data_IF_405151539758
#
_entry.id   IF_405151539758
#
_cell.length_a   1.000
_cell.length_b   1.000
_cell.length_c   1.000
_cell.angle_alpha   90.00
_cell.angle_beta   90.00
_cell.angle_gamma   90.00
#
_symmetry.space_group_name_H-M   'P 1'
#
loop_
_entity.id
_entity.type
_entity.pdbx_description
1 polymer ?
#
# COMPACT_ATOMS: atom_id res chain seq x y z
N UNK A 1 4.30 0.12 -29.05
CA UNK A 1 2.89 -0.17 -27.65
C UNK A 1 1.51 0.58 -28.05
N UNK A 2 0.40 0.02 -28.10
CA UNK A 2 -1.21 0.97 -28.33
C UNK A 2 -1.09 1.22 -27.03
N UNK A 3 -1.64 2.89 -27.30
CA UNK A 3 -2.29 3.48 -25.62
C UNK A 3 -2.95 2.59 -25.28
N UNK A 4 -4.33 1.61 -25.48
CA UNK A 4 -4.96 1.56 -24.51
C UNK A 4 -4.34 0.12 -24.11
N UNK A 5 -3.31 -0.75 -24.36
CA UNK A 5 -2.72 -1.20 -23.72
C UNK A 5 -1.69 -0.76 -22.05
N UNK A 6 -1.04 0.51 -22.39
CA UNK A 6 -0.76 1.51 -21.65
C UNK A 6 -1.78 1.92 -20.41
N UNK A 7 -3.15 2.31 -20.95
CA UNK A 7 -4.04 2.70 -19.86
C UNK A 7 -4.80 1.39 -19.30
N UNK A 8 -4.74 0.16 -19.68
CA UNK A 8 -4.91 -0.98 -18.56
C UNK A 8 -4.35 -1.37 -18.00
N UNK A 9 -2.82 -1.15 -18.11
CA UNK A 9 -1.75 -1.71 -17.97
C UNK A 9 -1.72 -1.06 -16.35
N UNK A 10 -2.10 0.85 -16.43
CA UNK A 10 -1.89 1.67 -15.48
C UNK A 10 -2.81 1.01 -14.27
N UNK A 11 -4.63 0.60 -14.88
CA UNK A 11 -5.69 0.13 -14.34
C UNK A 11 -5.58 -0.60 -13.62
N UNK A 12 -4.69 -2.30 -13.80
CA UNK A 12 -4.10 -2.66 -13.55
C UNK A 12 -3.35 -2.85 -12.18
N UNK A 13 -2.43 -1.37 -12.17
CA UNK A 13 -1.86 -1.67 -10.86
C UNK A 13 -2.18 -1.14 -9.77
N UNK A 14 -3.01 -0.27 -10.18
CA UNK A 14 -4.45 0.41 -9.13
C UNK A 14 -4.98 -0.85 -8.38
N UNK A 15 -5.76 -1.46 -8.91
CA UNK A 15 -6.30 -2.44 -9.07
C UNK A 15 -5.61 -3.96 -8.18
N UNK A 16 -4.08 -4.29 -8.50
CA UNK A 16 -2.87 -4.74 -7.67
C UNK A 16 -2.99 -3.94 -6.27
N UNK A 17 -2.88 -2.55 -6.33
CA UNK A 17 -2.51 -2.32 -4.85
C UNK A 17 -4.01 -2.36 -4.19
N UNK A 18 -4.89 -2.49 -4.18
CA UNK A 18 -5.95 -2.21 -3.51
C UNK A 18 -6.25 -3.21 -2.41
N UNK A 19 -6.05 -4.12 -2.75
CA UNK A 19 -6.36 -5.17 -1.31
C UNK A 19 -5.35 -4.99 -0.26
N UNK A 20 -4.22 -4.09 -0.65
CA UNK A 20 -3.16 -3.31 1.47
C UNK A 20 -4.02 -2.69 1.71
N UNK A 21 -4.88 -1.47 0.95
CA UNK A 21 -5.70 -0.61 1.67
C UNK A 21 -6.52 -1.55 2.50
N UNK A 22 -7.47 -2.40 1.63
CA UNK A 22 -8.32 -2.83 2.02
C UNK A 22 -8.17 -3.57 3.12
N UNK A 23 -7.38 -5.04 2.60
CA UNK A 23 -7.28 -6.16 3.52
C UNK A 23 -6.38 -5.58 4.80
N UNK A 24 -5.47 -4.50 4.85
CA UNK A 24 -4.40 -4.69 5.62
C UNK A 24 -4.65 -3.40 6.36
N UNK A 25 -5.26 -2.03 5.83
CA UNK A 25 -5.34 -0.94 6.35
C UNK A 25 -6.37 -0.80 7.16
N UNK A 26 -7.99 -1.65 6.56
CA UNK A 26 -8.95 -1.08 7.05
C UNK A 26 -9.17 -2.26 7.72
N UNK A 27 -10.01 -3.12 6.73
CA UNK A 27 -10.95 -4.44 7.25
C UNK A 27 -10.10 -5.71 8.46
N UNK A 28 -9.27 -6.20 8.28
CA UNK A 28 -8.57 -7.42 8.92
C UNK A 28 -7.06 -7.07 9.67
N UNK A 29 -6.19 -6.59 9.04
CA UNK A 29 -4.93 -6.82 10.02
C UNK A 29 -4.86 -5.62 10.85
N UNK A 30 -4.93 -4.22 10.31
CA UNK A 30 -5.49 -3.54 11.67
C UNK A 30 -6.03 -3.63 12.56
N UNK A 31 -7.31 -4.48 12.61
CA UNK A 31 -8.45 -4.63 13.83
C UNK A 31 -7.41 -6.18 14.84
N UNK A 32 -6.60 -7.04 13.72
CA UNK A 32 -6.00 -7.88 14.43
C UNK A 32 -4.90 -7.49 15.06
N UNK A 33 -3.84 -6.42 14.47
CA UNK A 33 -3.03 -6.19 15.44
C UNK A 33 -3.73 -5.47 16.62
N UNK A 34 -4.74 -4.68 16.79
CA UNK A 34 -5.25 -3.80 17.41
C UNK A 34 -5.69 -4.82 18.99
N UNK A 35 -6.12 -5.82 18.48
CA UNK A 35 -7.11 -7.41 19.04
C UNK A 35 -5.62 -8.18 19.63
N UNK A 36 -4.38 -8.34 19.65
CA UNK A 36 -3.43 -8.98 19.88
C UNK A 36 -2.99 -8.49 20.79
N UNK A 37 -2.93 -6.98 20.43
CA UNK A 37 -1.47 -6.07 21.28
C UNK A 37 -2.26 -5.93 22.44
N UNK A 38 -3.90 -5.78 23.03
CA UNK A 38 -4.76 -5.26 24.08
C UNK A 38 -4.95 -6.86 24.82
N UNK A 39 -4.87 -7.81 24.04
CA UNK A 39 -4.90 -9.02 24.81
C UNK A 39 -3.33 -9.33 25.25
N UNK A 40 -2.16 -9.09 24.49
CA UNK A 40 -1.24 -9.70 25.15
C UNK A 40 -0.55 -8.58 26.09
N UNK A 41 -1.03 -7.07 26.37
CA UNK A 41 -1.04 -6.12 27.75
C UNK A 41 -1.73 -6.54 28.69
N UNK A 42 -2.83 -7.02 28.33
CA UNK A 42 -3.69 -7.29 29.38
C UNK A 42 -3.21 -8.82 30.09
N UNK A 43 -2.62 -9.54 29.43
CA UNK A 43 -1.73 -10.90 29.81
C UNK A 43 -0.86 -10.46 30.30
N UNK A 44 0.02 -9.39 30.38
CA UNK A 44 0.87 -9.03 30.80
C UNK A 44 0.57 -8.10 32.07
N UNK A 45 -1.17 -7.98 32.70
CA UNK A 45 -1.77 -7.57 34.28
C UNK A 45 -1.63 -6.13 33.99
N UNK A 46 -2.11 -5.69 32.87
CA UNK A 46 -2.27 -4.04 32.24
C UNK A 46 -4.18 -4.15 32.66
N UNK A 47 -4.43 -2.79 32.57
CA UNK A 47 -6.11 -2.94 33.19
C UNK A 47 -6.43 -3.12 31.42
N UNK A 48 -7.85 -3.53 31.45
CA UNK A 48 -7.67 -3.69 29.82
C UNK A 48 -8.67 -2.24 29.33
N UNK A 49 -8.77 -1.16 29.50
CA UNK A 49 -8.90 -0.41 28.93
C UNK A 49 -7.43 0.88 27.79
N UNK A 50 -6.46 0.84 29.23
CA UNK A 50 -5.31 1.16 29.37
C UNK A 50 -4.64 0.07 28.27
N UNK A 51 -4.68 -0.82 28.15
CA UNK A 51 -4.26 -2.13 27.31
C UNK A 51 -4.50 -1.82 25.85
N UNK A 52 -5.99 -1.68 25.52
CA UNK A 52 -6.35 -1.09 24.60
C UNK A 52 -6.39 0.42 23.90
N UNK A 53 -5.79 1.37 24.14
CA UNK A 53 -5.35 2.83 24.41
C UNK A 53 -4.08 2.42 24.01
N UNK A 54 -3.19 1.59 24.58
CA UNK A 54 -1.54 1.74 24.30
C UNK A 54 -1.51 0.49 22.80
N UNK A 55 -2.66 -0.61 22.93
CA UNK A 55 -2.89 -0.75 20.95
C UNK A 55 -2.70 -0.08 20.25
N UNK A 56 -4.20 0.37 20.41
CA UNK A 56 -4.10 1.71 19.59
C UNK A 56 -2.79 2.95 19.05
N UNK A 57 -2.33 3.61 19.79
CA UNK A 57 -0.96 4.08 20.09
C UNK A 57 -0.32 3.79 19.55
N UNK A 58 0.86 2.55 19.51
CA UNK A 58 1.37 1.72 18.72
C UNK A 58 1.22 1.78 17.27
N UNK A 59 -0.36 1.48 16.85
CA UNK A 59 -0.97 1.68 15.27
C UNK A 59 -0.76 3.30 15.24
N UNK A 60 -1.06 4.06 15.93
CA UNK A 60 -1.33 5.30 15.47
C UNK A 60 -0.06 5.95 15.16
N UNK A 61 1.11 5.78 15.68
CA UNK A 61 2.59 5.90 15.84
C UNK A 61 3.16 5.43 14.72
N UNK A 62 2.94 3.68 14.43
CA UNK A 62 2.90 3.31 13.08
C UNK A 62 3.04 4.29 11.71
N UNK A 63 1.47 4.49 11.91
CA UNK A 63 0.80 5.42 10.97
C UNK A 63 1.38 6.46 10.52
N UNK A 64 1.63 6.97 11.58
CA UNK A 64 1.69 8.80 11.67
C UNK A 64 3.28 8.79 11.32
N UNK A 65 4.25 7.76 11.77
CA UNK A 65 5.51 8.39 11.52
C UNK A 65 5.75 7.56 9.78
N UNK A 66 5.24 6.57 9.23
CA UNK A 66 5.05 6.31 8.09
C UNK A 66 4.60 7.27 6.85
N UNK A 67 3.45 7.98 7.39
CA UNK A 67 2.80 9.13 6.93
C UNK A 67 3.72 10.20 6.33
N UNK A 68 4.18 10.77 7.72
CA UNK A 68 5.50 11.68 7.91
C UNK A 68 6.84 11.94 6.63
N UNK A 69 7.30 10.47 7.01
CA UNK A 69 8.00 10.12 6.14
C UNK A 69 7.63 10.25 4.65
N UNK A 70 6.74 9.43 4.28
CA UNK A 70 6.06 9.63 2.96
C UNK A 70 6.32 11.40 2.81
N UNK A 71 5.27 11.88 3.27
CA UNK A 71 5.08 13.65 3.30
C UNK A 71 6.58 13.97 3.05
N UNK A 72 6.93 14.21 3.69
CA UNK A 72 8.93 14.88 3.82
C UNK A 72 9.33 14.53 2.44
N UNK A 73 9.34 12.90 1.80
CA UNK A 73 10.61 11.83 1.03
C UNK A 73 9.59 12.44 -0.23
N UNK A 74 8.24 12.25 -0.49
CA UNK A 74 7.89 12.34 -1.73
C UNK A 74 8.09 13.42 -2.48
N UNK A 75 8.46 14.81 -2.00
CA UNK A 75 8.78 15.55 -2.77
C UNK A 75 9.64 15.31 -3.84
N UNK A 76 10.59 14.86 -2.39
CA UNK A 76 12.39 14.64 -2.86
C UNK A 76 12.64 13.02 -3.55
N UNK A 77 11.50 12.60 -3.58
CA UNK A 77 12.51 11.71 -4.95
C UNK A 77 11.41 12.03 -6.25
N UNK A 78 10.15 12.82 -6.04
CA UNK A 78 9.78 12.99 -7.37
C UNK A 78 10.39 13.96 -7.90
N UNK A 79 11.43 14.86 -7.38
CA UNK A 79 12.16 15.73 -7.97
C UNK A 79 12.73 15.18 -8.49
N UNK A 80 14.01 13.95 -8.22
CA UNK A 80 14.79 13.37 -8.38
C UNK A 80 14.26 12.24 -9.69
N UNK A 81 13.07 11.97 -9.66
CA UNK A 81 12.53 10.58 -10.68
C UNK A 81 12.53 11.80 -12.06
N UNK A 82 11.67 12.69 -11.74
CA UNK A 82 11.14 13.80 -12.63
C UNK A 82 13.03 14.38 -13.52
N UNK A 83 13.71 15.06 -12.69
CA UNK A 83 14.94 15.51 -13.28
C UNK A 83 15.75 14.07 -14.40
N UNK A 84 15.45 12.68 -14.06
CA UNK A 84 16.45 11.73 -14.55
C UNK A 84 15.67 10.84 -15.57
N UNK A 85 13.83 11.26 -15.61
CA UNK A 85 12.92 10.84 -16.47
C UNK A 85 13.08 9.08 -16.05
N UNK A 86 13.23 8.62 -14.89
CA UNK A 86 13.63 7.42 -14.46
C UNK A 86 12.38 6.77 -13.48
N UNK A 87 10.94 7.10 -13.83
CA UNK A 87 10.21 6.09 -12.83
C UNK A 87 10.31 4.75 -12.53
N UNK A 88 10.47 4.35 -13.87
CA UNK A 88 10.24 2.53 -13.70
C UNK A 88 11.32 1.87 -12.74
N UNK A 89 12.20 2.17 -12.48
CA UNK A 89 13.43 1.62 -11.23
C UNK A 89 13.00 2.22 -9.90
N UNK A 90 12.03 3.04 -9.13
CA UNK A 90 11.36 3.58 -7.86
C UNK A 90 10.33 2.47 -7.98
N UNK A 91 9.60 2.66 -9.13
CA UNK A 91 8.14 1.53 -9.18
C UNK A 91 8.60 -0.07 -8.69
N UNK A 92 9.36 -0.45 -9.72
CA UNK A 92 10.17 -1.48 -8.76
C UNK A 92 10.34 -1.77 -7.44
N UNK A 93 11.55 -0.34 -6.70
CA UNK A 93 11.87 -0.97 -5.57
C UNK A 93 10.74 -0.72 -4.30
N UNK A 94 9.49 0.18 -4.69
CA UNK A 94 8.51 0.24 -4.43
C UNK A 94 7.55 -0.72 -4.06
N UNK A 95 7.02 -1.16 -5.22
CA UNK A 95 6.78 -2.46 -5.64
C UNK A 95 7.37 -4.13 -4.68
N UNK A 96 8.49 -3.78 -4.62
CA UNK A 96 9.42 -4.91 -3.90
C UNK A 96 9.01 -4.66 -2.43
N UNK A 97 9.32 -3.17 -1.93
CA UNK A 97 8.79 -2.96 -0.32
C UNK A 97 7.63 -3.45 -0.15
N UNK A 98 6.29 -3.39 -0.88
CA UNK A 98 5.06 -3.69 -0.59
C UNK A 98 5.07 -4.97 -0.46
N UNK A 99 5.89 -5.82 -1.68
CA UNK A 99 5.44 -7.46 -1.74
C UNK A 99 6.12 -7.66 0.08
N UNK A 100 7.35 -7.68 -0.41
CA UNK A 100 8.25 -8.00 1.22
C UNK A 100 7.32 -7.99 3.06
N UNK A 101 6.58 -6.58 2.66
CA UNK A 101 6.12 -5.93 3.71
C UNK A 101 5.03 -6.52 3.88
N UNK A 102 3.95 -7.02 3.01
CA UNK A 102 2.54 -7.49 3.46
C UNK A 102 2.79 -8.90 3.63
N UNK A 103 3.93 -9.72 2.52
CA UNK A 103 4.53 -11.19 3.36
C UNK A 103 5.04 -11.25 4.88
N UNK A 104 5.70 -10.19 5.27
CA UNK A 104 5.87 -10.14 6.60
C UNK A 104 5.07 -10.32 7.42
N UNK A 105 4.25 -9.67 7.22
CA UNK A 105 3.11 -9.47 7.92
C UNK A 105 2.85 -10.46 8.87
N UNK A 106 2.75 -12.07 8.20
CA UNK A 106 2.65 -13.21 8.64
C UNK A 106 3.53 -13.67 9.53
N UNK A 107 4.09 -12.74 9.97
CA UNK A 107 5.15 -13.62 11.16
C UNK A 107 4.02 -13.29 13.08
N UNK A 108 3.11 -11.97 12.74
CA UNK A 108 2.35 -11.71 13.83
C UNK A 108 1.32 -12.89 14.43
N UNK A 109 1.75 -13.78 15.23
CA UNK A 109 1.38 -14.84 16.30
C UNK A 109 0.25 -14.11 17.01
N UNK A 110 -0.93 -14.84 17.55
CA UNK A 110 -1.79 -14.54 18.49
C UNK A 110 -1.08 -14.24 19.79
N UNK A 111 -0.25 -14.78 20.03
CA UNK A 111 0.27 -14.49 21.27
C UNK A 111 1.49 -13.12 21.77
N UNK A 112 0.96 -12.58 20.38
CA UNK A 112 1.84 -10.71 20.34
C UNK A 112 3.31 -10.76 21.07
N UNK A 113 3.83 -11.82 20.85
CA UNK A 113 5.57 -11.85 21.12
C UNK A 113 5.89 -11.22 19.37
N UNK A 114 5.38 -10.83 18.53
CA UNK A 114 5.69 -10.29 17.54
C UNK A 114 5.57 -8.36 17.12
N UNK A 115 4.82 -8.34 18.11
CA UNK A 115 4.22 -7.03 17.74
C UNK A 115 4.94 -5.75 16.58
N UNK A 116 6.15 -5.66 17.91
CA UNK A 116 6.94 -4.52 16.56
C UNK A 116 7.16 -5.09 15.59
N UNK A 117 7.66 -6.26 14.88
CA UNK A 117 7.58 -6.90 13.52
C UNK A 117 6.47 -6.75 12.90
N UNK A 118 5.48 -7.13 13.32
CA UNK A 118 4.09 -6.86 12.51
C UNK A 118 4.02 -5.50 12.36
N UNK A 119 4.21 -4.46 13.21
CA UNK A 119 4.27 -2.88 12.83
C UNK A 119 5.43 -2.79 11.73
N UNK A 120 6.69 -2.89 11.77
CA UNK A 120 7.62 -2.74 10.78
C UNK A 120 7.24 -3.41 9.29
N UNK A 121 6.82 -4.03 9.44
CA UNK A 121 6.62 -5.16 8.30
C UNK A 121 5.48 -4.71 7.62
N UNK A 122 4.26 -3.97 8.58
CA UNK A 122 3.14 -2.73 7.56
C UNK A 122 3.50 -1.94 7.13
N UNK A 123 4.37 -1.33 8.19
CA UNK A 123 5.07 -0.09 7.62
C UNK A 123 5.89 -0.20 6.77
N UNK A 124 7.15 -1.14 6.13
CA UNK A 124 7.42 -1.72 4.69
C UNK A 124 6.62 -1.45 3.90
N UNK A 125 5.60 -1.98 3.70
CA UNK A 125 4.64 -2.33 3.18
C UNK A 125 3.74 -1.43 2.51
N UNK A 126 3.63 -0.51 3.48
CA UNK A 126 2.63 0.43 3.16
C UNK A 126 3.34 1.84 2.50
N UNK A 127 4.72 2.07 3.59
CA UNK A 127 5.73 3.08 2.78
C UNK A 127 5.94 2.58 1.22
N UNK A 128 5.97 0.87 0.36
CA UNK A 128 5.96 0.47 -0.34
C UNK A 128 5.14 1.08 -1.19
N UNK A 129 3.36 0.70 -0.82
CA UNK A 129 2.46 0.66 -1.63
C UNK A 129 2.05 3.01 -2.16
N UNK A 130 2.24 3.74 -1.02
CA UNK A 130 2.06 4.54 -1.47
C UNK A 130 3.11 5.74 -2.25
N UNK A 131 4.03 5.08 -2.19
CA UNK A 131 5.69 5.43 -2.88
C UNK A 131 5.13 4.85 -4.58
N UNK A 132 4.66 3.99 -4.42
CA UNK A 132 4.76 2.89 -5.51
C UNK A 132 3.31 3.69 -6.39
N UNK A 133 1.80 4.15 -5.85
CA UNK A 133 1.08 4.75 -6.56
C UNK A 133 1.28 6.51 -6.64
N UNK A 134 2.36 6.88 -5.88
CA UNK A 134 3.03 7.81 -5.99
C UNK A 134 3.85 8.17 -7.52
N UNK A 135 4.19 7.64 -8.31
CA UNK A 135 5.30 7.42 -9.19
C UNK A 135 4.63 7.05 -9.88
N UNK A 136 3.52 5.48 -9.85
CA UNK A 136 2.13 5.25 -11.05
C UNK A 136 1.35 6.04 -11.74
N UNK A 137 1.08 7.00 -10.84
CA UNK A 137 0.09 8.52 -10.64
C UNK A 137 0.90 9.53 -11.27
N UNK A 138 2.52 9.58 -11.43
CA UNK A 138 3.04 10.81 -11.86
C UNK A 138 3.19 10.36 -13.44
N UNK A 139 3.07 8.70 -13.87
CA UNK A 139 3.34 8.49 -15.29
C UNK A 139 1.31 8.78 -16.02
N UNK A 140 0.60 8.96 -15.32
CA UNK A 140 -0.87 9.24 -15.91
C UNK A 140 -0.95 10.87 -17.23
N UNK A 141 -0.12 11.96 -17.02
CA UNK A 141 0.07 12.43 -17.86
C UNK A 141 0.69 11.93 -18.94
N UNK A 142 1.23 10.64 -19.18
CA UNK A 142 1.76 10.21 -20.18
C UNK A 142 1.00 9.10 -20.93
N UNK A 143 -0.24 8.74 -20.20
CA UNK A 143 -1.37 7.75 -21.09
C UNK A 143 -2.18 8.63 -21.81
N UNK A 144 -2.78 9.67 -21.95
CA UNK A 144 -3.75 10.14 -22.88
C UNK A 144 -3.49 12.11 -23.04
N UNK A 145 -3.98 12.71 -23.71
CA UNK A 145 -4.48 13.99 -23.97
C UNK A 145 -5.00 14.31 -22.93
N UNK A 146 -4.78 16.14 -22.57
CA UNK A 146 -4.95 16.69 -21.63
C UNK A 146 -6.71 16.58 -21.24
N UNK A 147 -7.31 16.57 -22.21
CA UNK A 147 -8.46 16.06 -22.28
C UNK A 147 -9.44 15.03 -21.46
N UNK A 148 -8.63 13.55 -21.82
CA UNK A 148 -8.57 12.35 -21.56
C UNK A 148 -8.32 11.81 -20.46
N UNK A 149 -7.12 12.78 -19.54
CA UNK A 149 -6.72 12.53 -18.23
C UNK A 149 -7.52 12.16 -17.02
N UNK A 150 -8.64 13.41 -17.13
CA UNK A 150 -9.78 13.17 -15.96
C UNK A 150 -10.37 12.18 -16.03
N UNK A 151 -10.95 11.43 -17.59
CA UNK A 151 -11.65 9.99 -17.97
C UNK A 151 -11.02 9.00 -17.18
N UNK A 152 -9.47 8.90 -17.51
CA UNK A 152 -8.55 7.62 -17.16
C UNK A 152 -8.83 7.54 -16.07
N UNK A 153 -7.95 8.75 -15.24
CA UNK A 153 -8.11 8.78 -13.61
C UNK A 153 -8.91 8.16 -12.93
N UNK A 154 -10.55 8.58 -13.54
CA UNK A 154 -11.54 8.31 -13.00
C UNK A 154 -12.07 6.83 -12.86
N UNK A 155 -11.91 6.67 -14.58
CA UNK A 155 -12.00 4.94 -14.67
C UNK A 155 -11.33 4.13 -13.79
N UNK A 156 -9.62 4.53 -13.94
CA UNK A 156 -9.26 3.91 -12.75
C UNK A 156 -8.70 3.60 -11.72
N UNK A 157 -9.25 4.64 -11.10
CA UNK A 157 -9.53 4.78 -9.80
C UNK A 157 -11.02 3.85 -9.41
N UNK A 158 -12.12 3.98 -10.10
CA UNK A 158 -13.30 2.86 -10.09
C UNK A 158 -12.86 1.50 -10.29
N UNK A 159 -12.18 0.84 -11.30
CA UNK A 159 -11.94 -0.14 -11.63
C UNK A 159 -10.88 -0.50 -10.27
N UNK A 160 -9.76 -0.03 -9.71
CA UNK A 160 -8.96 -0.41 -8.91
C UNK A 160 -10.02 -0.55 -7.55
N UNK A 161 -10.94 -0.01 -7.19
CA UNK A 161 -11.71 -0.52 -5.92
C UNK A 161 -12.51 -1.40 -6.10
N UNK A 162 -12.62 -1.61 -7.29
CA UNK A 162 -13.16 -3.09 -7.63
C UNK A 162 -12.64 -4.24 -7.25
N UNK A 163 -11.19 -4.01 -7.49
CA UNK A 163 -10.26 -5.41 -7.26
C UNK A 163 -9.90 -4.99 -5.44
N UNK A 164 -10.21 -3.92 -4.53
CA UNK A 164 -10.43 -4.04 -3.52
C UNK A 164 -11.65 -5.21 -2.56
N UNK A 165 -12.87 -4.81 -3.29
CA UNK A 165 -14.37 -5.56 -3.15
C UNK A 165 -13.94 -6.90 -3.61
N UNK A 166 -13.29 -7.68 -4.70
CA UNK A 166 -13.26 -8.19 -5.13
C UNK A 166 -12.37 -9.43 -3.98
N UNK A 167 -10.90 -8.87 -3.58
CA UNK A 167 -10.10 -9.10 -2.30
C UNK A 167 -10.94 -9.47 -0.70
N UNK A 168 -11.17 -8.43 -0.88
CA UNK A 168 -12.42 -8.50 0.40
C UNK A 168 -13.30 -9.73 0.77
N UNK A 169 -14.09 -9.91 -0.87
CA UNK A 169 -14.99 -11.09 -0.56
C UNK A 169 -14.37 -12.35 -0.58
N UNK A 170 -13.21 -12.30 -1.42
CA UNK A 170 -12.23 -13.66 -1.04
C UNK A 170 -11.87 -14.12 0.15
N UNK A 171 -11.34 -12.83 0.74
CA UNK A 171 -10.85 -13.13 2.38
C UNK A 171 -12.24 -13.66 3.43
N UNK A 172 -13.26 -12.69 3.06
CA UNK A 172 -14.73 -13.05 3.64
C UNK A 172 -15.54 -14.57 3.67
N UNK A 173 -14.98 -15.08 1.89
CA UNK A 173 -15.64 -16.21 1.64
C UNK A 173 -14.61 -17.19 2.24
N UNK A 174 -13.18 -17.38 2.34
CA UNK A 174 -12.54 -18.71 2.84
C UNK A 174 -11.33 -18.91 3.39
N UNK A 175 -11.09 -17.07 3.99
CA UNK A 175 -10.05 -17.09 5.11
C UNK A 175 -10.10 -16.55 6.43
N UNK A 176 -10.89 -15.56 6.60
CA UNK A 176 -11.36 -14.61 7.59
C UNK A 176 -12.21 -15.63 8.66
N UNK A 177 -11.80 -16.23 10.00
CA UNK A 177 -12.48 -16.79 10.70
C UNK A 177 -13.03 -15.85 11.86
N UNK A 178 -13.75 -16.34 12.32
CA UNK A 178 -14.69 -15.92 13.47
C UNK A 178 -14.55 -17.08 14.27
N UNK A 179 -15.08 -16.16 15.96
CA UNK A 179 -14.65 -16.95 17.17
C UNK A 179 -14.54 -18.44 17.45
N UNK A 180 -15.43 -19.46 16.56
CA UNK A 180 -16.12 -20.74 16.36
C UNK A 180 -15.15 -21.52 15.05
N UNK A 181 -13.90 -20.64 14.68
CA UNK A 181 -12.83 -21.43 13.90
C UNK A 181 -13.50 -20.91 12.49
N UNK A 182 -14.77 -20.57 12.34
CA UNK A 182 -15.07 -21.03 10.75
C UNK A 182 -15.60 -19.66 10.08
N UNK A 183 -14.99 -19.57 8.64
CA UNK A 183 -14.86 -18.43 7.79
C UNK A 183 -16.29 -17.44 7.74
N UNK A 184 -16.52 -16.46 7.71
CA UNK A 184 -17.71 -15.40 7.85
C UNK A 184 -18.83 -15.90 6.61
N UNK A 185 -18.59 -16.09 5.77
CA UNK A 185 -19.50 -16.19 4.48
C UNK A 185 -19.99 -17.48 4.67
N UNK A 186 -19.21 -18.09 4.53
CA UNK A 186 -19.45 -19.84 3.85
C UNK A 186 -19.15 -20.42 4.83
N UNK A 187 -19.00 -20.58 6.21
CA UNK A 187 -19.03 -20.95 7.60
C UNK A 187 -18.08 -22.11 7.22
N UNK A 188 -16.89 -22.38 6.40
CA UNK A 188 -16.12 -23.47 6.45
C UNK A 188 -14.84 -23.09 7.32
N UNK A 189 -13.39 -24.37 7.29
CA UNK A 189 -12.12 -23.86 7.90
C UNK A 189 -11.71 -22.86 6.54
N UNK A 190 -11.01 -22.63 7.03
CA UNK A 190 -10.37 -21.16 6.42
C UNK A 190 -9.12 -21.91 5.46
N UNK A 191 -9.51 -21.32 4.23
CA UNK A 191 -8.90 -22.37 3.13
C UNK A 191 -8.89 -24.03 3.21
N UNK A 192 -10.01 -24.35 3.31
CA UNK A 192 -10.52 -25.18 3.76
C UNK A 192 -9.99 -26.37 4.96
N UNK A 193 -9.24 -25.93 5.61
CA UNK A 193 -8.65 -26.70 6.66
C UNK A 193 -7.46 -26.28 6.26
N UNK A 194 -6.71 -25.66 5.40
CA UNK A 194 -5.59 -25.34 5.13
C UNK A 194 -4.36 -24.46 6.11
N UNK A 195 -5.45 -23.63 6.75
CA UNK A 195 -5.05 -22.94 7.54
C UNK A 195 -5.29 -22.90 8.87
N UNK A 196 -5.03 -23.08 9.82
CA UNK A 196 -5.38 -23.26 11.57
C UNK A 196 -6.22 -22.52 11.84
N UNK A 197 -7.16 -22.39 12.52
CA UNK A 197 -7.54 -21.45 12.97
C UNK A 197 -7.89 -20.86 14.30
N UNK A 198 -6.81 -21.88 15.20
CA UNK A 198 -6.61 -21.84 16.44
C UNK A 198 -5.45 -20.73 16.53
N UNK A 199 -4.57 -20.71 15.32
CA UNK A 199 -3.54 -19.57 15.22
C UNK A 199 -3.72 -18.26 14.65
N UNK A 200 -5.69 -18.37 14.09
CA UNK A 200 -5.91 -16.73 13.49
C UNK A 200 -5.07 -16.90 12.14
N UNK A 201 -4.42 -18.27 11.54
CA UNK A 201 -3.57 -18.10 10.21
C UNK A 201 -4.92 -17.53 9.03
N UNK A 202 -5.59 -17.73 9.01
CA UNK A 202 -6.90 -17.07 7.59
C UNK A 202 -6.99 -15.66 7.94
N UNK A 203 -6.85 -15.22 9.39
CA UNK A 203 -6.98 -13.38 9.17
C UNK A 203 -5.59 -12.68 8.90
N UNK A 204 -4.30 -13.79 9.47
CA UNK A 204 -2.84 -13.10 9.08
C UNK A 204 -2.60 -13.42 7.68
N UNK A 205 -2.96 -14.62 7.14
CA UNK A 205 -3.15 -14.87 5.53
C UNK A 205 -3.43 -13.68 4.65
N UNK A 206 -4.09 -12.73 4.92
CA UNK A 206 -4.81 -11.28 4.46
C UNK A 206 -3.80 -10.33 4.03
N UNK A 207 -1.89 -10.22 4.42
CA UNK A 207 -0.93 -9.85 3.74
C UNK A 207 -0.12 -11.18 2.77
N UNK A 208 0.15 -12.37 3.12
CA UNK A 208 0.63 -12.97 2.14
C UNK A 208 -0.70 -13.07 0.90
N UNK A 209 -2.01 -12.57 0.98
CA UNK A 209 -3.04 -12.53 -0.51
C UNK A 209 -2.62 -11.57 -0.99
N UNK A 210 -2.43 -10.34 0.23
CA UNK A 210 -1.99 -8.93 -0.68
C UNK A 210 -0.87 -9.02 -1.39
N UNK A 211 -0.12 -9.62 -1.02
CA UNK A 211 1.26 -9.85 -2.00
C UNK A 211 1.27 -10.50 -3.30
N UNK A 212 0.83 -11.73 -3.07
CA UNK A 212 0.38 -12.60 -3.92
C UNK A 212 -0.21 -12.06 -5.44
N UNK A 213 -1.82 -11.29 -4.67
CA UNK A 213 -2.61 -10.80 -6.02
C UNK A 213 -1.88 -9.30 -6.41
N UNK A 214 -0.94 -8.78 -5.70
CA UNK A 214 -0.15 -7.44 -6.34
C UNK A 214 0.72 -8.40 -7.43
N UNK A 215 1.34 -9.19 -7.29
CA UNK A 215 2.15 -9.59 -8.42
C UNK A 215 1.49 -10.33 -9.17
N UNK A 216 0.23 -11.08 -9.17
CA UNK A 216 -0.45 -11.43 -10.34
C UNK A 216 -0.86 -10.32 -11.10
N UNK A 217 -1.58 -9.50 -10.60
CA UNK A 217 -2.41 -8.37 -10.98
C UNK A 217 -1.38 -6.77 -11.76
N UNK A 218 -0.14 -6.76 -11.24
CA UNK A 218 0.58 -6.07 -11.06
C UNK A 218 1.59 -6.49 -12.79
N UNK A 219 1.03 -7.61 -13.05
CA UNK A 219 2.34 -7.85 -14.58
C UNK A 219 1.80 -7.62 -16.03
N UNK A 220 0.35 -6.82 -16.31
CA UNK A 220 -0.13 -6.13 -17.20
C UNK A 220 0.78 -4.45 -17.10
N UNK A 221 0.94 -3.54 -15.88
CA UNK A 221 1.40 -2.78 -15.99
C UNK A 221 3.18 -2.98 -16.44
N UNK A 222 3.70 -4.00 -15.64
CA UNK A 222 5.00 -3.71 -15.88
C UNK A 222 5.35 -4.48 -17.14
N UNK A 223 4.71 -5.25 -18.31
CA UNK A 223 4.86 -5.50 -19.73
C UNK A 223 4.46 -4.36 -20.48
N UNK A 224 3.34 -3.68 -20.03
CA UNK A 224 3.37 -2.36 -20.73
C UNK A 224 3.05 -1.07 -20.67
N UNK A 225 4.11 -0.97 -19.64
CA UNK A 225 4.41 0.58 -19.26
C UNK A 225 6.14 0.72 -18.83
N UNK A 226 6.58 1.52 -19.75
CA UNK A 226 7.57 1.89 -19.57
C UNK A 226 8.56 3.03 -19.60
N UNK A 227 9.73 3.93 -19.13
CA UNK A 227 10.34 5.05 -19.01
C UNK A 227 10.10 5.40 -20.75
N UNK A 228 10.22 6.87 -20.74
CA UNK A 228 10.61 7.28 -22.32
C UNK A 228 12.11 7.16 -22.39
N UNK A 229 12.54 6.52 -23.50
CA UNK A 229 13.67 6.53 -23.87
C UNK A 229 14.30 8.15 -24.27
N UNK A 230 13.48 8.90 -24.89
CA UNK A 230 13.95 9.96 -24.97
C UNK A 230 14.29 11.20 -23.94
N UNK A 231 13.68 10.66 -23.06
CA UNK A 231 13.51 11.58 -21.11
C UNK A 231 14.61 11.14 -20.68
N UNK A 232 15.55 10.25 -21.17
CA UNK A 232 16.27 9.29 -20.14
C UNK A 232 17.58 10.34 -19.58
N UNK A 233 17.81 10.73 -18.63
CA UNK A 233 19.14 11.41 -18.45
C UNK A 233 19.59 10.59 -16.88
N UNK A 234 20.94 11.03 -16.50
CA UNK A 234 21.51 10.40 -15.48
C UNK A 234 20.91 11.21 -14.01
N UNK A 235 20.59 10.13 -13.19
CA UNK A 235 20.10 10.26 -11.77
C UNK A 235 20.89 11.42 -11.07
N UNK A 236 20.49 12.71 -11.00
CA UNK A 236 21.28 13.62 -10.41
C UNK A 236 20.30 14.72 -9.38
N UNK A 237 20.94 13.66 -8.22
CA UNK A 237 20.29 14.13 -6.63
C UNK A 237 20.21 15.91 -6.48
N UNK A 238 21.29 16.28 -6.86
CA UNK A 238 21.66 17.85 -6.69
C UNK A 238 20.77 18.56 -7.51
N UNK A 239 20.39 18.48 -8.78
CA UNK A 239 19.86 19.11 -9.44
C UNK A 239 18.33 19.01 -9.17
N UNK A 240 17.60 17.58 -8.82
CA UNK A 240 16.35 17.40 -7.90
C UNK A 240 16.52 18.46 -7.02
N UNK A 241 17.23 18.54 -6.16
CA UNK A 241 17.14 18.93 -5.03
C UNK A 241 16.79 20.56 -5.39
N UNK A 242 17.62 21.01 -5.91
CA UNK A 242 17.76 22.38 -6.76
C UNK A 242 16.42 22.89 -7.30
N UNK A 243 16.34 22.29 -8.13
CA UNK A 243 14.65 22.69 -9.23
C UNK A 243 13.45 22.15 -7.86
N UNK A 244 13.62 21.43 -7.04
CA UNK A 244 12.66 21.31 -6.22
C UNK A 244 12.59 23.04 -5.17
N UNK A 245 13.68 23.17 -4.48
CA UNK A 245 13.93 24.64 -4.10
C UNK A 245 13.41 25.79 -4.83
N UNK A 246 13.78 25.57 -5.97
CA UNK A 246 12.99 26.64 -7.02
C UNK A 246 11.81 26.78 -6.98
N UNK A 247 10.89 25.73 -7.38
CA UNK A 247 9.68 25.65 -6.92
C UNK A 247 9.13 25.96 -5.65
N UNK A 248 9.46 25.72 -4.97
CA UNK A 248 9.22 26.32 -3.56
C UNK A 248 9.34 27.83 -3.16
N UNK A 249 10.47 28.38 -3.70
CA UNK A 249 10.28 30.01 -3.95
C UNK A 249 9.46 30.50 -4.98
N UNK A 250 9.34 29.26 -6.01
CA UNK A 250 8.42 30.20 -7.29
C UNK A 250 7.02 30.38 -6.14
N UNK A 251 6.67 29.23 -5.66
CA UNK A 251 5.01 29.03 -5.00
C UNK A 251 5.15 30.41 -3.89
N UNK A 252 6.47 30.92 -3.28
CA UNK A 252 5.77 31.99 -2.10
C UNK A 252 6.31 32.67 -2.84
N UNK A 253 6.63 33.36 -4.28
CA UNK A 253 6.31 34.70 -4.64
C UNK A 253 5.35 34.88 -5.24
N UNK A 254 3.93 33.96 -5.48
CA UNK A 254 2.84 33.72 -6.07
C UNK A 254 1.73 34.04 -4.58
N UNK A 255 1.30 35.38 -4.85
CA UNK A 255 0.49 35.98 -3.33
C UNK A 255 -0.28 35.10 -3.34
N UNK A 256 -1.15 34.66 -4.74
CA UNK A 256 -2.24 34.42 -4.64
C UNK A 256 -2.63 32.78 -4.50
N UNK A 257 -1.17 31.86 -4.49
CA UNK A 257 -1.05 30.55 -4.23
C UNK A 257 -0.90 30.66 -2.99
N UNK A 258 -0.15 31.15 -2.16
CA UNK A 258 -0.20 31.36 -0.82
C UNK A 258 -1.00 31.81 0.44
N UNK A 259 -2.26 31.12 -0.08
CA UNK A 259 -3.32 31.77 0.44
C UNK A 259 -4.71 30.53 0.42
N UNK A 260 -4.12 29.28 -0.23
CA UNK A 260 -4.59 27.83 0.35
C UNK A 260 -3.55 27.02 0.42
#
# INVERSE_FOLDING_TARGET
MSQRKRIWGWFFYDWACQPFYTLMLTFFFAPYFATVAADYFMASGMETEVSKAKAQTMWSICLSASGLFIGISAPILGAIADTSGRRMPWIYVFSVMLIFGALGTWVGVPDGSNLTLMLYFFALGYIGTEFALIFTNAQLTTLGSQSEIGKISGSGFGFGYLGGVFALAIALLFLVEQPNGKTFMLGIEPLFGFLDPGQMEGTRFVGPLAAIWFVIFAIPYFRNIKDDPALLDKINVGKGLRDLVQLLKGLRSRRSMSAY
#
